data_IF_188731187681
#
_entry.id   IF_188731187681
#
_cell.length_a   1.000
_cell.length_b   1.000
_cell.length_c   1.000
_cell.angle_alpha   90.00
_cell.angle_beta   90.00
_cell.angle_gamma   90.00
#
_symmetry.space_group_name_H-M   'P 1'
#
loop_
_entity.id
_entity.type
_entity.pdbx_description
1 polymer ?
#
# COMPACT_ATOMS: atom_id res chain seq x y z
N UNK A 1 -6.05 -2.80 6.74
CA UNK A 1 -5.09 -3.85 6.83
C UNK A 1 -5.55 -4.91 6.55
N UNK A 2 -4.92 -6.04 5.39
CA UNK A 2 -4.63 -7.60 5.78
C UNK A 2 -3.57 -7.84 4.93
N UNK A 3 -3.26 -8.86 5.81
CA UNK A 3 -2.42 -10.08 4.99
C UNK A 3 -2.65 -10.71 3.70
N UNK A 4 -1.36 -10.74 3.15
CA UNK A 4 -1.60 -11.36 1.52
C UNK A 4 -0.54 -12.49 1.70
N UNK A 5 -0.88 -13.85 1.00
CA UNK A 5 -0.13 -14.63 1.23
C UNK A 5 1.15 -14.62 -0.52
N UNK A 6 1.45 -13.06 -1.12
CA UNK A 6 2.18 -12.58 -2.24
C UNK A 6 3.05 -12.00 -1.77
N UNK A 7 4.02 -11.45 -2.34
CA UNK A 7 4.90 -10.67 -2.45
C UNK A 7 4.70 -9.52 -2.46
N UNK A 8 5.67 -8.29 -2.20
CA UNK A 8 5.27 -6.82 -2.36
C UNK A 8 5.58 -6.15 -3.45
N UNK A 9 6.23 -7.08 -4.20
CA UNK A 9 6.35 -6.81 -5.93
C UNK A 9 4.67 -7.21 -6.46
N UNK A 10 5.01 -8.38 -6.01
CA UNK A 10 2.98 -9.12 -6.90
C UNK A 10 1.97 -8.06 -6.83
N UNK A 11 1.71 -7.50 -5.49
CA UNK A 11 0.81 -6.65 -5.10
C UNK A 11 0.77 -5.28 -5.72
N UNK A 12 1.82 -4.89 -5.87
CA UNK A 12 2.44 -3.89 -6.26
C UNK A 12 1.80 -3.87 -7.45
N UNK A 13 2.31 -4.62 -8.31
CA UNK A 13 1.96 -4.53 -10.08
C UNK A 13 0.04 -4.46 -10.08
N UNK A 14 -0.60 -5.24 -9.31
CA UNK A 14 -1.87 -5.18 -8.88
C UNK A 14 -2.38 -3.62 -8.79
N UNK A 15 -2.02 -3.03 -8.46
CA UNK A 15 -2.63 -2.09 -7.29
C UNK A 15 -1.29 -0.80 -8.48
N UNK A 16 -0.48 -0.86 -9.46
CA UNK A 16 0.38 0.00 -9.39
C UNK A 16 -0.43 -0.52 -11.32
N UNK A 17 -1.62 -0.96 -11.51
CA UNK A 17 -2.20 -1.75 -12.80
C UNK A 17 -3.66 -0.94 -12.93
N UNK A 18 -3.53 0.51 -12.64
CA UNK A 18 -4.50 1.56 -12.48
C UNK A 18 -5.82 1.38 -13.67
N UNK A 19 -5.40 1.59 -15.37
CA UNK A 19 -5.75 1.00 -16.01
C UNK A 19 -7.09 -0.26 -15.58
N UNK A 20 -6.32 -1.25 -15.33
CA UNK A 20 -7.07 -3.03 -15.39
C UNK A 20 -8.30 -2.14 -14.35
N UNK A 21 -8.40 -1.50 -13.04
CA UNK A 21 -9.49 -0.94 -11.75
C UNK A 21 -10.95 -1.57 -12.58
N UNK A 22 -11.62 -1.08 -13.25
CA UNK A 22 -12.64 -1.06 -14.02
C UNK A 22 -13.08 -2.21 -14.31
N UNK A 23 -11.57 -3.76 -14.70
CA UNK A 23 -12.53 -4.85 -14.95
C UNK A 23 -12.48 -6.10 -13.65
N UNK A 24 -11.72 -5.24 -12.51
CA UNK A 24 -12.02 -6.03 -11.32
C UNK A 24 -12.65 -5.64 -9.90
N UNK A 25 -12.62 -4.46 -9.86
CA UNK A 25 -13.18 -4.20 -9.13
C UNK A 25 -14.40 -3.31 -8.69
N UNK A 26 -15.09 -3.82 -7.87
CA UNK A 26 -16.64 -3.77 -7.49
C UNK A 26 -16.67 -1.99 -7.73
N UNK A 27 -18.02 -1.59 -8.29
CA UNK A 27 -18.34 -0.10 -8.44
C UNK A 27 -17.51 0.93 -8.84
N UNK A 28 -15.85 0.23 -9.48
CA UNK A 28 -15.12 1.46 -10.20
C UNK A 28 -15.76 0.68 -12.29
N UNK A 29 -16.65 2.09 -12.17
CA UNK A 29 -17.27 1.72 -13.80
C UNK A 29 -16.08 2.38 -14.61
N UNK A 30 -14.96 3.13 -14.64
CA UNK A 30 -14.17 3.23 -15.43
C UNK A 30 -12.78 3.87 -14.80
N UNK A 31 -11.87 3.01 -15.33
CA UNK A 31 -10.75 3.35 -14.83
C UNK A 31 -9.49 3.63 -16.18
N UNK A 32 -8.95 4.44 -16.21
CA UNK A 32 -8.02 4.75 -17.08
C UNK A 32 -6.96 5.87 -16.53
N UNK A 33 -5.53 5.54 -16.88
CA UNK A 33 -4.42 6.36 -16.99
C UNK A 33 -4.81 7.48 -18.32
N UNK A 34 -3.87 8.42 -18.41
CA UNK A 34 -4.56 9.85 -19.16
C UNK A 34 -3.12 10.35 -19.45
N UNK A 35 -2.23 9.95 -18.77
CA UNK A 35 -0.35 10.54 -18.75
C UNK A 35 0.28 10.56 -17.82
N UNK A 36 1.54 11.08 -17.43
CA UNK A 36 2.73 11.47 -16.82
C UNK A 36 1.46 12.61 -15.60
N UNK A 37 2.09 12.31 -14.49
CA UNK A 37 1.86 13.44 -13.65
C UNK A 37 2.46 14.78 -13.58
N UNK A 38 1.74 16.24 -14.06
CA UNK A 38 2.58 17.20 -13.57
C UNK A 38 3.47 17.62 -12.70
N UNK A 39 4.82 17.52 -12.76
CA UNK A 39 5.76 17.88 -11.39
C UNK A 39 4.88 18.62 -10.06
N UNK A 40 4.93 18.66 -8.60
CA UNK A 40 4.15 18.62 -7.89
C UNK A 40 4.21 20.42 -8.13
N UNK A 41 3.14 21.22 -7.87
CA UNK A 41 3.04 22.43 -8.18
C UNK A 41 3.31 22.87 -6.82
N UNK A 42 4.81 24.27 -6.48
CA UNK A 42 5.22 24.50 -5.43
C UNK A 42 4.19 25.01 -4.07
N UNK A 43 2.89 25.57 -4.20
CA UNK A 43 1.96 26.26 -4.04
C UNK A 43 0.87 25.81 -2.86
N UNK A 44 2.22 25.77 -1.39
CA UNK A 44 1.62 25.74 -0.29
C UNK A 44 1.32 23.83 0.20
N UNK A 45 2.07 23.81 1.93
CA UNK A 45 2.28 24.01 2.93
C UNK A 45 3.46 23.97 3.55
N UNK A 46 3.91 24.47 4.75
CA UNK A 46 5.00 24.10 5.31
C UNK A 46 4.89 22.29 6.36
N UNK A 47 3.43 22.29 6.39
CA UNK A 47 3.61 21.00 7.43
C UNK A 47 4.07 19.83 6.83
N UNK A 48 4.19 19.39 5.66
CA UNK A 48 4.13 18.34 5.01
C UNK A 48 5.41 18.15 3.98
N UNK A 49 6.33 19.02 4.18
CA UNK A 49 7.92 19.52 3.65
C UNK A 49 8.65 18.17 4.03
N UNK A 50 8.47 17.59 5.43
CA UNK A 50 9.36 16.50 5.78
C UNK A 50 9.00 14.92 5.33
N UNK A 51 7.65 14.96 5.61
CA UNK A 51 7.17 13.41 5.32
C UNK A 51 7.43 13.56 3.62
N UNK A 52 6.83 14.01 2.85
CA UNK A 52 6.87 14.55 1.17
C UNK A 52 7.72 14.62 0.69
N UNK A 53 9.43 15.15 1.27
CA UNK A 53 10.74 15.15 0.99
C UNK A 53 10.86 13.93 0.85
N UNK A 54 11.06 13.19 1.73
CA UNK A 54 11.58 11.66 1.43
C UNK A 54 10.76 10.82 0.27
N UNK A 55 9.41 10.98 0.33
CA UNK A 55 8.57 10.37 -0.92
C UNK A 55 9.02 11.21 -2.11
N UNK A 56 9.05 12.37 -1.84
CA UNK A 56 9.03 12.96 -3.70
C UNK A 56 10.43 12.76 -3.74
N UNK A 57 11.73 12.99 -3.38
CA UNK A 57 13.05 11.85 -3.56
C UNK A 57 12.78 10.53 -3.73
N UNK A 58 12.25 9.45 -2.91
CA UNK A 58 11.74 8.36 -3.76
C UNK A 58 11.34 7.90 -5.14
N UNK A 59 10.20 8.57 -5.13
CA UNK A 59 9.48 8.82 -6.32
C UNK A 59 10.60 9.80 -7.79
N UNK A 60 11.10 10.55 -7.27
CA UNK A 60 12.06 10.75 -8.32
C UNK A 60 13.13 10.11 -8.57
N UNK A 61 13.49 9.33 -7.72
CA UNK A 61 14.33 8.30 -7.78
C UNK A 61 14.24 6.58 -9.04
N UNK A 62 13.34 6.42 -8.36
CA UNK A 62 12.73 5.03 -8.68
C UNK A 62 11.18 4.89 -8.67
N UNK A 63 10.59 6.31 -8.80
CA UNK A 63 9.37 5.91 -8.62
C UNK A 63 8.72 6.27 -9.88
N UNK A 64 7.29 6.18 -10.16
CA UNK A 64 6.63 6.95 -10.82
C UNK A 64 5.39 7.99 -10.88
N UNK A 65 5.07 8.76 -10.97
CA UNK A 65 3.85 9.48 -11.34
C UNK A 65 2.93 9.73 -12.62
N UNK A 66 1.71 9.49 -12.23
CA UNK A 66 0.62 9.32 -13.64
C UNK A 66 -0.62 10.32 -13.20
N UNK A 67 -1.32 10.83 -13.96
CA UNK A 67 -2.39 11.19 -13.71
C UNK A 67 -3.42 10.20 -14.39
N UNK A 68 -4.75 9.84 -13.71
CA UNK A 68 -5.44 8.54 -13.71
C UNK A 68 -7.23 9.26 -14.12
N UNK A 69 -7.87 8.59 -14.37
CA UNK A 69 -9.39 9.33 -14.09
C UNK A 69 -9.99 7.44 -13.64
N UNK A 70 -10.67 8.06 -12.50
CA UNK A 70 -11.50 6.93 -11.97
C UNK A 70 -13.56 7.49 -12.11
N UNK A 71 -13.90 7.14 -12.34
CA UNK A 71 -15.60 6.75 -12.24
C UNK A 71 -15.71 5.69 -11.45
N UNK A 72 -16.54 6.07 -10.14
CA UNK A 72 -17.25 5.53 -9.27
C UNK A 72 -18.47 5.28 -9.43
N UNK A 73 -19.57 4.42 -8.87
CA UNK A 73 -20.57 3.67 -8.98
C UNK A 73 -21.18 3.54 -7.50
N UNK A 74 -21.95 4.56 -7.61
CA UNK A 74 -22.93 3.53 -6.02
C UNK A 74 -24.06 4.23 -6.23
N UNK A 75 -25.09 2.94 -5.99
CA UNK A 75 -26.53 2.76 -6.61
C UNK A 75 -26.94 3.89 -7.72
N UNK A 76 -27.68 5.34 -7.11
CA UNK A 76 -27.71 6.51 -8.41
C UNK A 76 -27.14 7.28 -8.56
N UNK A 77 -26.11 7.07 -8.23
CA UNK A 77 -24.89 8.22 -8.10
C UNK A 77 -23.51 7.84 -9.17
N UNK A 78 -23.07 8.49 -10.09
CA UNK A 78 -22.04 8.10 -10.82
C UNK A 78 -21.06 8.91 -10.81
N UNK A 79 -20.11 9.07 -10.03
CA UNK A 79 -18.28 10.31 -10.12
C UNK A 79 -17.96 9.92 -10.71
N UNK A 80 -17.22 11.11 -11.50
CA UNK A 80 -15.74 10.76 -11.73
C UNK A 80 -15.01 11.98 -11.23
N UNK A 81 -13.18 11.43 -11.08
CA UNK A 81 -12.62 12.56 -10.64
C UNK A 81 -10.88 11.62 -11.47
N UNK A 82 -10.45 12.76 -11.64
CA UNK A 82 -9.08 12.71 -11.95
C UNK A 82 -8.17 12.74 -10.55
N UNK A 83 -7.31 11.75 -10.43
CA UNK A 83 -6.41 11.71 -9.48
C UNK A 83 -4.84 11.57 -10.16
N UNK A 84 -4.11 12.77 -9.45
CA UNK A 84 -2.57 12.33 -9.40
C UNK A 84 -2.45 11.06 -8.24
N UNK A 85 -1.46 9.93 -9.18
CA UNK A 85 -1.24 8.46 -8.81
C UNK A 85 0.69 8.67 -8.81
N UNK A 86 0.97 8.40 -7.33
CA UNK A 86 2.37 8.04 -7.16
C UNK A 86 2.85 7.21 -6.82
N UNK A 87 3.83 6.22 -7.51
CA UNK A 87 4.45 4.85 -7.48
C UNK A 87 5.80 4.60 -6.84
N UNK A 88 5.56 3.79 -5.99
CA UNK A 88 6.86 3.51 -5.59
C UNK A 88 7.39 1.81 -5.79
N UNK A 89 7.96 1.18 -6.69
CA UNK A 89 7.89 -0.55 -6.27
C UNK A 89 8.28 -0.91 -5.29
N UNK A 90 7.19 -1.90 -5.31
CA UNK A 90 7.40 -2.23 -4.19
C UNK A 90 7.03 -1.58 -2.76
N UNK A 91 6.91 -0.48 -2.78
CA UNK A 91 6.92 0.09 -1.05
C UNK A 91 5.54 0.81 -0.84
N UNK A 92 5.02 1.85 -1.68
CA UNK A 92 3.58 2.48 -1.63
C UNK A 92 3.18 2.90 -3.10
N UNK A 93 1.71 2.93 -3.18
CA UNK A 93 1.17 3.39 -4.05
C UNK A 93 0.27 5.06 -3.55
N UNK A 94 0.28 5.79 -4.10
CA UNK A 94 -0.88 6.89 -3.39
C UNK A 94 -1.47 7.97 -4.36
N UNK A 95 -2.96 7.93 -4.28
CA UNK A 95 -3.72 8.65 -5.19
C UNK A 95 -4.07 9.87 -4.58
N UNK A 96 -4.40 11.45 -5.08
CA UNK A 96 -4.85 11.99 -4.56
C UNK A 96 -5.69 13.00 -5.79
N UNK A 97 -6.65 13.30 -5.39
CA UNK A 97 -7.95 14.08 -6.16
C UNK A 97 -7.25 14.89 -6.58
N UNK A 98 -7.42 15.87 -7.58
CA UNK A 98 -7.14 17.04 -8.45
C UNK A 98 -9.19 17.53 -7.64
N UNK A 99 -8.92 18.41 -6.34
CA UNK A 99 -10.26 19.05 -5.77
C UNK A 99 -9.55 20.39 -6.69
N UNK A 100 -8.73 21.01 -7.30
CA UNK A 100 -9.73 22.50 -8.39
C UNK A 100 -10.65 21.86 -9.56
N UNK A 101 -9.96 20.96 -10.25
CA UNK A 101 -11.14 21.16 -10.86
C UNK A 101 -12.13 19.49 -10.69
N UNK A 102 -12.38 19.20 -9.90
CA UNK A 102 -13.40 18.83 -8.61
C UNK A 102 -14.58 19.13 -8.13
N UNK A 103 -16.21 18.97 -8.33
CA UNK A 103 -17.20 19.88 -7.72
C UNK A 103 -17.29 18.84 -6.23
N UNK A 104 -17.02 17.53 -6.16
CA UNK A 104 -17.11 16.80 -5.57
C UNK A 104 -16.88 16.71 -4.12
N UNK A 105 -15.23 16.41 -4.34
CA UNK A 105 -14.21 16.18 -3.04
C UNK A 105 -13.92 17.46 -2.46
N UNK A 106 -13.58 17.79 -1.52
CA UNK A 106 -12.80 18.92 -0.63
C UNK A 106 -11.45 18.28 -0.48
N UNK A 107 -11.26 16.97 -0.42
CA UNK A 107 -10.07 16.12 -0.31
C UNK A 107 -10.41 14.99 -0.67
N UNK A 108 -9.67 13.93 -1.12
CA UNK A 108 -9.94 12.70 -1.66
C UNK A 108 -8.04 12.09 -1.61
N UNK A 109 -7.58 11.56 -0.73
CA UNK A 109 -6.22 10.52 -0.58
C UNK A 109 -6.27 9.66 -0.26
N UNK A 110 -5.55 8.61 -1.23
CA UNK A 110 -5.26 7.18 -0.87
C UNK A 110 -4.26 6.48 -0.57
N UNK A 111 -3.61 5.54 -0.14
CA UNK A 111 -2.12 4.93 0.16
C UNK A 111 -2.53 3.68 0.07
N UNK A 112 -1.26 2.70 -0.68
CA UNK A 112 -1.28 1.69 -0.57
C UNK A 112 -0.14 1.65 0.06
N UNK A 113 0.11 0.74 1.27
CA UNK A 113 1.40 0.77 1.84
C UNK A 113 1.74 -0.98 1.87
N UNK A 114 3.06 -1.56 1.18
CA UNK A 114 3.62 -2.64 1.05
C UNK A 114 4.25 -2.74 2.25
N UNK A 115 3.67 -3.96 3.23
CA UNK A 115 4.86 -3.95 4.26
C UNK A 115 5.43 -5.53 4.10
N UNK A 116 6.68 -5.74 3.87
CA UNK A 116 6.86 -7.22 4.17
C UNK A 116 6.81 -7.78 5.38
N UNK A 117 5.78 -9.23 5.66
CA UNK A 117 5.96 -9.50 6.98
C UNK A 117 6.97 -9.94 7.30
N UNK A 118 7.90 -9.90 8.22
CA UNK A 118 9.12 -9.75 8.56
C UNK A 118 8.81 -11.17 9.19
N UNK A 119 8.57 -12.83 9.02
CA UNK A 119 8.72 -13.78 10.05
C UNK A 119 9.10 -13.00 11.46
N UNK A 120 8.65 -13.36 12.54
CA UNK A 120 8.24 -13.13 13.59
C UNK A 120 9.58 -13.88 14.48
N UNK A 121 10.90 -13.41 14.01
CA UNK A 121 12.05 -13.71 14.97
C UNK A 121 11.82 -11.87 16.00
N UNK A 122 11.23 -13.11 17.14
CA UNK A 122 11.14 -11.60 18.14
C UNK A 122 12.62 -11.99 18.98
N UNK A 123 13.41 -10.56 18.49
CA UNK A 123 14.62 -10.39 19.01
C UNK A 123 15.06 -9.47 19.43
N UNK A 124 14.21 -8.96 20.55
CA UNK A 124 14.74 -8.14 21.77
C UNK A 124 15.68 -8.78 22.48
N UNK A 125 16.79 -9.21 21.61
CA UNK A 125 17.75 -9.06 22.64
C UNK A 125 19.06 -8.22 23.35
N UNK A 126 18.39 -7.56 24.86
CA UNK A 126 18.65 -7.04 25.31
C UNK A 126 19.59 -8.05 26.64
N UNK A 127 20.63 -8.43 25.89
CA UNK A 127 21.55 -8.96 26.86
C UNK A 127 22.27 -7.56 27.65
N UNK A 128 22.30 -7.70 29.12
CA UNK A 128 22.94 -6.63 29.36
C UNK A 128 24.48 -7.52 29.97
N UNK A 129 25.40 -6.73 29.10
CA UNK A 129 27.19 -7.13 29.41
C UNK A 129 27.33 -7.13 31.03
N UNK A 130 26.78 -7.69 31.54
CA UNK A 130 27.64 -8.03 33.07
C UNK A 130 28.89 -9.02 32.85
N UNK A 131 30.12 -8.28 33.08
CA UNK A 131 31.57 -8.33 33.18
C UNK A 131 30.99 -9.18 34.50
N UNK A 132 30.96 -10.45 34.87
CA UNK A 132 31.77 -11.20 35.94
C UNK A 132 32.73 -12.18 35.16
N UNK A 133 33.98 -11.95 36.26
CA UNK A 133 34.95 -12.87 36.08
C UNK A 133 35.30 -13.82 37.14
N UNK A 134 35.25 -15.00 36.80
CA UNK A 134 36.30 -16.20 37.47
C UNK A 134 36.20 -17.73 37.44
N UNK A 135 37.04 -18.12 36.96
CA UNK A 135 37.15 -19.89 37.16
C UNK A 135 36.92 -21.21 36.84
N UNK A 136 37.93 -21.25 35.51
CA UNK A 136 38.31 -22.57 35.83
C UNK A 136 36.76 -23.93 36.06
N UNK A 137 36.72 -24.74 34.39
CA UNK A 137 36.66 -25.95 34.17
C UNK A 137 36.68 -26.24 32.89
N UNK A 138 37.53 -27.60 32.66
CA UNK A 138 37.10 -27.57 31.23
C UNK A 138 35.78 -28.75 31.27
N UNK A 139 35.43 -28.65 30.11
CA UNK A 139 34.24 -29.54 28.97
C UNK A 139 34.37 -29.67 27.47
N UNK A 140 35.08 -31.25 27.43
CA UNK A 140 35.27 -31.67 26.04
C UNK A 140 33.82 -31.40 25.90
N UNK A 141 33.56 -30.94 24.68
CA UNK A 141 31.94 -31.14 24.38
C UNK A 141 32.08 -31.62 22.45
N UNK A 142 31.58 -32.89 22.20
CA UNK A 142 31.55 -33.65 20.64
C UNK A 142 30.65 -32.38 19.86
N UNK A 143 31.18 -32.29 18.44
CA UNK A 143 30.67 -31.82 17.57
C UNK A 143 29.37 -32.78 16.95
N UNK A 144 28.11 -32.86 17.30
CA UNK A 144 27.31 -33.71 16.29
C UNK A 144 27.04 -33.01 14.75
N UNK A 145 26.95 -34.30 13.76
CA UNK A 145 26.51 -33.80 12.81
C UNK A 145 25.19 -33.53 12.32
N UNK A 146 25.17 -31.84 11.80
CA UNK A 146 24.27 -31.38 10.96
C UNK A 146 23.05 -31.85 10.73
N UNK A 147 21.99 -31.86 11.14
CA UNK A 147 20.56 -31.51 10.62
C UNK A 147 20.46 -30.57 10.17
N UNK A 148 20.27 -30.62 8.34
CA UNK A 148 19.81 -30.21 7.41
C UNK A 148 19.00 -28.86 7.94
N UNK A 149 19.80 -27.46 8.40
CA UNK A 149 19.05 -26.48 8.63
C UNK A 149 18.95 -25.85 7.04
N UNK A 150 17.82 -26.34 6.45
CA UNK A 150 17.15 -25.83 5.26
C UNK A 150 16.98 -24.28 5.68
N UNK A 151 17.22 -23.47 4.71
CA UNK A 151 16.97 -21.80 5.16
C UNK A 151 15.81 -22.19 4.77
N UNK A 152 15.74 -21.04 5.92
CA UNK A 152 13.89 -20.30 5.85
C UNK A 152 13.87 -20.00 4.61
N UNK A 153 12.83 -20.45 3.90
CA UNK A 153 12.18 -19.56 2.75
C UNK A 153 12.29 -18.10 2.84
N UNK A 154 12.14 -17.28 2.19
CA UNK A 154 11.73 -16.21 2.47
C UNK A 154 10.24 -16.14 2.31
N UNK A 155 9.61 -15.33 3.69
CA UNK A 155 8.03 -15.21 4.03
C UNK A 155 7.65 -14.73 2.61
N UNK A 156 7.02 -14.79 1.73
CA UNK A 156 6.44 -14.45 0.48
C UNK A 156 5.14 -13.59 1.09
N UNK A 157 5.04 -13.11 2.47
CA UNK A 157 3.57 -12.92 2.85
C UNK A 157 3.75 -11.02 3.05
N UNK A 158 2.86 -9.99 2.38
CA UNK A 158 2.92 -9.04 2.50
C UNK A 158 1.45 -8.34 3.28
N UNK A 159 1.76 -7.07 4.17
CA UNK A 159 0.52 -6.72 5.15
C UNK A 159 0.41 -5.79 4.27
N UNK A 160 -0.68 -5.86 3.47
CA UNK A 160 -1.19 -4.56 2.63
C UNK A 160 -1.79 -3.50 3.29
N UNK A 161 -1.28 -2.35 3.66
CA UNK A 161 -1.67 -1.40 4.41
C UNK A 161 -2.71 -0.25 3.56
N UNK A 162 -4.06 0.04 3.91
CA UNK A 162 -4.83 0.86 3.46
C UNK A 162 -5.72 2.23 3.91
N UNK A 163 -5.28 3.05 3.29
CA UNK A 163 -5.39 4.62 3.97
C UNK A 163 -6.61 5.50 2.96
N UNK A 164 -7.26 5.64 3.27
CA UNK A 164 -8.47 6.47 2.56
C UNK A 164 -8.90 6.88 3.01
N UNK A 165 -8.67 8.92 2.94
CA UNK A 165 -9.28 10.15 3.47
C UNK A 165 -9.80 10.80 2.61
N UNK A 166 -11.30 11.01 2.98
CA UNK A 166 -11.92 11.70 1.74
C UNK A 166 -12.65 12.68 3.02
N UNK A 167 -12.75 13.85 2.27
CA UNK A 167 -14.42 15.52 2.26
C UNK A 167 -15.23 15.57 1.12
N UNK A 168 -16.27 15.43 1.60
CA UNK A 168 -17.25 15.61 0.30
C UNK A 168 -17.23 17.36 0.58
N UNK A 169 -17.59 18.42 -0.76
CA UNK A 169 -18.12 19.52 -0.53
C UNK A 169 -19.60 19.59 0.13
N UNK A 170 -20.84 18.21 -0.46
CA UNK A 170 -21.54 18.62 0.24
C UNK A 170 -21.67 17.21 1.29
N UNK A 171 -22.12 17.78 2.32
CA UNK A 171 -22.25 17.14 4.34
C UNK A 171 -23.54 15.61 3.77
N UNK A 172 -24.70 15.79 3.21
CA UNK A 172 -25.50 15.29 2.87
C UNK A 172 -25.06 13.65 1.76
N UNK A 173 -24.26 14.20 0.81
CA UNK A 173 -23.82 13.77 -0.03
C UNK A 173 -22.90 12.67 1.05
N UNK A 174 -22.36 13.14 2.02
CA UNK A 174 -21.07 12.52 2.85
C UNK A 174 -21.83 11.58 3.43
N UNK A 175 -22.80 11.89 4.20
CA UNK A 175 -23.50 10.83 5.00
C UNK A 175 -23.90 9.79 4.06
N UNK A 176 -24.33 10.09 3.25
CA UNK A 176 -24.80 8.43 1.91
C UNK A 176 -23.73 7.76 1.81
N UNK A 177 -22.66 8.42 0.82
CA UNK A 177 -21.23 7.95 0.53
C UNK A 177 -20.48 7.35 1.29
N UNK A 178 -20.30 7.66 2.94
CA UNK A 178 -19.76 7.40 3.66
C UNK A 178 -19.81 5.66 4.07
N UNK A 179 -21.11 5.21 4.30
CA UNK A 179 -21.58 3.96 4.22
C UNK A 179 -21.59 2.92 3.16
N UNK A 180 -21.53 3.80 1.90
CA UNK A 180 -21.10 3.27 0.55
C UNK A 180 -19.56 2.65 0.76
N UNK A 181 -18.73 3.93 1.02
CA UNK A 181 -17.19 3.72 0.37
C UNK A 181 -16.65 2.61 1.50
N UNK A 182 -17.19 2.54 3.28
CA UNK A 182 -16.57 1.22 4.01
C UNK A 182 -17.10 -0.25 3.20
N UNK A 183 -17.66 -0.37 2.72
CA UNK A 183 -18.92 -1.68 2.13
C UNK A 183 -17.59 -1.88 0.88
N UNK A 184 -17.37 -0.55 0.18
CA UNK A 184 -16.64 -0.85 -1.12
C UNK A 184 -15.04 -0.92 -1.06
N UNK A 185 -14.35 -0.47 0.38
CA UNK A 185 -13.25 -0.68 0.71
C UNK A 185 -12.90 -2.35 0.74
N UNK A 186 -13.87 -2.76 1.75
CA UNK A 186 -13.80 -4.48 1.91
C UNK A 186 -13.84 -5.03 1.16
N UNK A 187 -14.66 -4.61 -0.13
CA UNK A 187 -14.84 -5.60 -1.18
C UNK A 187 -13.42 -5.39 -2.34
N UNK A 188 -12.87 -4.12 -2.08
CA UNK A 188 -11.90 -3.87 -3.41
C UNK A 188 -10.54 -4.62 -2.71
N UNK A 189 -10.55 -4.88 -0.93
CA UNK A 189 -9.48 -6.00 -0.54
C UNK A 189 -9.47 -7.33 -1.18
N UNK A 190 -11.23 -7.60 -1.28
CA UNK A 190 -11.28 -9.35 -1.74
C UNK A 190 -10.82 -9.09 -3.07
N UNK A 191 -11.27 -8.23 -4.13
CA UNK A 191 -10.97 -7.87 -5.30
C UNK A 191 -9.71 -7.92 -5.58
N UNK A 192 -9.07 -7.49 -5.17
CA UNK A 192 -7.22 -7.18 -5.11
C UNK A 192 -6.79 -9.26 -4.92
N UNK A 193 -7.46 -9.81 -3.70
CA UNK A 193 -6.81 -11.28 -4.03
C UNK A 193 -7.46 -11.76 -4.88
N UNK A 194 -8.45 -11.99 -5.17
CA UNK A 194 -8.94 -12.92 -6.63
C UNK A 194 -7.98 -12.53 -7.99
N UNK A 195 -7.47 -11.11 -7.64
CA UNK A 195 -6.74 -10.71 -9.25
C UNK A 195 -4.97 -11.77 -8.74
N UNK A 196 -5.08 -11.62 -7.79
CA UNK A 196 -3.64 -12.22 -7.31
C UNK A 196 -4.05 -13.57 -7.57
N UNK A 197 -4.88 -14.02 -7.27
CA UNK A 197 -5.00 -15.58 -7.17
C UNK A 197 -5.17 -16.14 -8.79
N UNK A 198 -5.90 -15.20 -9.46
CA UNK A 198 -5.63 -15.04 -11.35
C UNK A 198 -4.43 -14.79 -12.10
N UNK A 199 -3.67 -13.97 -11.37
CA UNK A 199 -2.14 -13.80 -11.51
C UNK A 199 -1.42 -14.70 -11.50
N UNK A 200 -0.79 -15.09 -10.45
CA UNK A 200 -0.32 -15.75 -9.45
C UNK A 200 -0.36 -17.08 -9.13
N UNK A 201 -1.85 -17.56 -9.50
CA UNK A 201 -1.82 -18.56 -8.73
C UNK A 201 -2.38 -18.75 -7.02
N UNK A 202 -2.85 -19.65 -6.36
CA UNK A 202 -3.54 -19.54 -5.28
C UNK A 202 -2.25 -20.78 -4.04
N UNK A 203 -2.38 -19.56 -3.06
CA UNK A 203 -1.38 -19.84 -2.18
C UNK A 203 -1.86 -20.38 -0.63
#
# INVERSE_FOLDING_TARGET
MKDFKYSPEELYKIVADVDSYSSFLPNCLESRVIGPADPPHPTLTPRTVRLHAAEAQAVRQTGQAVRADLTVGFNAFRESYTSRVEMVPGRYVTATADTDSNPLFKHLYTEWSFHTAASSSSSSSSVPLSLFNHSSSSSTSTPSPSSSSAPPGPSHATRLEFTLEYAFRNPLYGMVASKAFNIMAGRMMHAFEERAIRLYGRR
#
